data_IF_836449656347
#
_entry.id   IF_836449656347
#
_cell.length_a   1.000
_cell.length_b   1.000
_cell.length_c   1.000
_cell.angle_alpha   90.00
_cell.angle_beta   90.00
_cell.angle_gamma   90.00
#
_symmetry.space_group_name_H-M   'P 1'
#
loop_
_entity.id
_entity.type
_entity.pdbx_description
1 polymer ?
#
# COMPACT_ATOMS: atom_id res chain seq x y z
N UNK A 1 16.56 -12.23 -1.05
CA UNK A 1 16.43 -10.91 -0.73
C UNK A 1 17.15 -10.72 0.24
N UNK A 2 17.71 -9.14 -0.27
CA UNK A 2 18.56 -8.27 0.38
C UNK A 2 17.94 -7.20 1.19
N UNK A 3 17.65 -5.95 0.79
CA UNK A 3 16.85 -5.17 1.49
C UNK A 3 15.30 -4.86 0.90
N UNK A 4 14.37 -4.60 1.65
CA UNK A 4 14.75 -4.99 3.25
C UNK A 4 15.04 -6.27 3.83
N UNK A 5 15.61 -7.17 3.60
CA UNK A 5 15.67 -8.81 4.28
C UNK A 5 16.48 -8.57 5.22
N UNK A 6 17.62 -8.45 4.78
CA UNK A 6 18.93 -8.39 5.72
C UNK A 6 19.59 -7.17 6.13
N UNK A 7 18.89 -6.06 5.37
CA UNK A 7 20.09 -4.99 5.66
C UNK A 7 20.07 -3.80 6.52
N UNK A 8 20.82 -3.13 7.88
CA UNK A 8 20.46 -2.48 8.75
C UNK A 8 19.40 -1.09 8.40
N UNK A 9 18.70 -0.83 9.33
CA UNK A 9 17.92 0.28 9.14
C UNK A 9 18.38 0.90 8.67
N UNK A 10 19.66 1.80 8.80
CA UNK A 10 20.33 2.96 8.06
C UNK A 10 20.05 2.44 6.28
N UNK A 11 20.30 1.42 5.74
CA UNK A 11 20.20 1.23 4.64
C UNK A 11 18.90 1.01 4.08
N UNK A 12 17.66 0.84 4.57
CA UNK A 12 16.57 0.62 4.32
C UNK A 12 15.77 1.79 4.15
N UNK A 13 16.51 2.88 5.42
CA UNK A 13 15.91 4.19 5.71
C UNK A 13 16.32 5.36 3.82
N UNK A 14 17.73 5.01 3.10
CA UNK A 14 18.27 5.50 2.69
C UNK A 14 17.13 5.22 0.73
N UNK A 15 16.36 4.13 1.15
CA UNK A 15 15.27 3.68 0.18
C UNK A 15 13.75 4.00 0.28
N UNK A 16 13.77 4.49 1.43
CA UNK A 16 12.36 5.04 2.57
C UNK A 16 12.13 6.15 2.66
N UNK A 17 12.18 6.88 1.70
CA UNK A 17 12.59 8.43 2.01
C UNK A 17 11.43 8.99 0.91
N UNK A 18 10.65 10.21 1.49
CA UNK A 18 9.84 10.62 0.85
C UNK A 18 10.26 11.11 -0.72
N UNK A 19 11.04 11.33 -1.26
CA UNK A 19 11.65 11.08 -2.37
C UNK A 19 11.81 10.34 -3.44
N UNK A 20 12.04 9.39 -2.28
CA UNK A 20 11.95 8.07 -3.19
C UNK A 20 10.19 7.75 -3.88
N UNK A 21 9.63 8.02 -2.71
CA UNK A 21 7.71 7.31 -2.77
C UNK A 21 7.39 8.45 -3.91
N UNK A 22 7.79 9.83 -3.78
CA UNK A 22 7.34 10.62 -5.13
C UNK A 22 8.10 10.31 -6.21
N UNK A 23 8.52 9.77 -6.55
CA UNK A 23 9.34 9.73 -7.68
C UNK A 23 8.39 9.33 -8.44
N UNK A 24 8.39 9.89 -9.84
CA UNK A 24 7.19 9.18 -10.60
C UNK A 24 7.44 7.79 -11.46
N UNK A 25 8.38 7.03 -11.41
CA UNK A 25 8.86 5.60 -11.59
C UNK A 25 8.43 4.94 -10.39
N UNK A 26 8.46 5.39 -9.35
CA UNK A 26 8.33 4.44 -8.21
C UNK A 26 7.12 3.99 -8.02
N UNK A 27 6.18 2.72 -8.04
CA UNK A 27 5.18 2.41 -7.93
C UNK A 27 4.47 1.13 -8.08
N UNK A 28 3.60 0.88 -7.93
CA UNK A 28 3.04 -0.63 -8.11
C UNK A 28 3.28 -0.95 -9.75
N UNK A 29 3.74 -2.05 -9.69
CA UNK A 29 4.23 -3.25 -11.10
C UNK A 29 4.90 -2.34 -11.61
N UNK A 30 5.51 -0.94 -11.41
CA UNK A 30 6.49 -0.04 -12.46
C UNK A 30 7.86 -0.58 -12.22
N UNK A 31 8.55 -0.88 -13.56
CA UNK A 31 9.65 -1.46 -13.09
C UNK A 31 11.15 -0.58 -14.02
N UNK A 32 10.57 -0.25 -15.14
CA UNK A 32 11.12 0.50 -16.00
C UNK A 32 11.71 1.76 -15.05
N UNK A 33 12.58 2.36 -14.87
CA UNK A 33 13.53 3.38 -14.35
C UNK A 33 13.20 3.54 -12.87
N UNK A 34 12.47 2.23 -12.31
CA UNK A 34 11.90 2.93 -10.97
C UNK A 34 13.33 2.58 -10.04
N UNK A 35 13.57 3.53 -9.51
CA UNK A 35 14.83 4.12 -8.23
C UNK A 35 15.06 2.85 -7.65
N UNK A 36 13.38 2.62 -6.81
CA UNK A 36 13.70 1.29 -5.99
C UNK A 36 14.12 -0.26 -6.61
N UNK A 37 13.57 -0.61 -7.36
CA UNK A 37 14.27 -1.34 -7.95
C UNK A 37 15.62 -1.54 -8.73
N UNK A 38 15.92 -0.52 -8.99
CA UNK A 38 17.35 -0.42 -9.49
C UNK A 38 18.51 -0.14 -8.82
N UNK A 39 17.88 0.46 -7.37
CA UNK A 39 18.72 0.37 -5.50
C UNK A 39 18.93 -1.54 -5.25
N UNK A 40 17.65 -2.24 -5.05
CA UNK A 40 17.75 -3.20 -5.02
C UNK A 40 18.84 -4.03 -5.92
N UNK A 41 18.42 -4.14 -6.83
CA UNK A 41 19.41 -4.41 -8.20
C UNK A 41 21.11 -4.06 -7.98
N UNK A 42 21.18 -3.41 -7.48
CA UNK A 42 22.60 -2.62 -7.35
C UNK A 42 23.25 -3.14 -6.01
N UNK A 43 22.39 -3.16 -5.68
CA UNK A 43 22.63 -4.08 -3.73
C UNK A 43 22.96 -5.62 -3.89
N UNK A 44 21.88 -5.95 -4.69
CA UNK A 44 22.48 -7.51 -5.12
C UNK A 44 23.82 -7.55 -5.60
N UNK A 45 24.43 -6.96 -6.88
CA UNK A 45 25.31 -6.97 -7.30
C UNK A 45 26.59 -6.45 -6.94
N UNK A 46 26.13 -5.54 -5.34
CA UNK A 46 27.49 -5.34 -4.60
C UNK A 46 27.85 -6.41 -3.70
N UNK A 47 26.73 -6.98 -2.95
CA UNK A 47 26.87 -8.15 -2.31
C UNK A 47 27.61 -9.57 -2.89
N UNK A 48 27.57 -9.92 -4.61
CA UNK A 48 27.91 -10.92 -5.05
C UNK A 48 27.00 -12.11 -4.88
N UNK A 49 25.01 -11.86 -5.03
CA UNK A 49 24.84 -12.70 -4.89
C UNK A 49 24.41 -13.09 -6.24
N UNK A 50 24.68 -15.31 -6.29
CA UNK A 50 25.20 -15.78 -7.54
C UNK A 50 23.76 -16.28 -8.34
N UNK A 51 23.07 -16.46 -7.31
CA UNK A 51 21.99 -17.23 -7.64
C UNK A 51 20.54 -16.76 -6.90
N UNK A 52 19.44 -16.52 -8.04
CA UNK A 52 18.07 -16.74 -6.90
C UNK A 52 17.20 -17.34 -7.80
N UNK A 53 16.33 -18.09 -6.89
CA UNK A 53 14.89 -18.76 -6.64
C UNK A 53 13.83 -18.02 -6.47
N UNK A 54 13.06 -17.15 -7.41
CA UNK A 54 11.52 -16.97 -7.21
C UNK A 54 10.57 -18.06 -7.62
N UNK A 55 9.06 -17.89 -6.92
CA UNK A 55 7.75 -18.35 -6.85
C UNK A 55 6.92 -17.50 -7.19
N UNK A 56 6.14 -18.02 -7.88
CA UNK A 56 4.63 -16.72 -7.72
C UNK A 56 3.68 -18.02 -7.31
N UNK A 57 2.46 -17.48 -6.31
CA UNK A 57 1.88 -18.30 -5.69
C UNK A 57 0.38 -17.84 -5.74
N UNK A 58 -0.91 -18.50 -6.03
CA UNK A 58 -1.86 -18.53 -5.68
C UNK A 58 -2.44 -18.08 -4.04
N UNK A 59 -3.71 -17.46 -4.11
CA UNK A 59 -4.77 -17.11 -2.72
C UNK A 59 -4.47 -18.83 -1.74
N UNK A 60 -4.37 -19.92 -2.47
CA UNK A 60 -4.05 -21.21 -1.56
C UNK A 60 -2.95 -21.41 -0.88
N UNK A 61 -1.59 -20.24 -2.15
CA UNK A 61 -0.11 -21.22 -1.79
C UNK A 61 -0.34 -22.46 -2.54
N UNK A 62 -0.77 -22.35 -3.73
CA UNK A 62 -0.28 -23.42 -4.65
C UNK A 62 0.75 -22.74 -5.40
N UNK A 63 1.90 -23.48 -6.12
CA UNK A 63 2.59 -22.89 -7.23
C UNK A 63 2.24 -22.67 -8.36
N UNK A 64 2.38 -21.61 -8.79
CA UNK A 64 1.70 -21.21 -10.55
C UNK A 64 2.90 -21.07 -11.39
N UNK A 65 3.93 -20.38 -10.60
CA UNK A 65 5.33 -20.33 -11.53
C UNK A 65 6.62 -20.07 -11.01
N UNK A 66 8.05 -20.73 -10.93
CA UNK A 66 9.19 -21.04 -10.34
C UNK A 66 10.11 -20.20 -11.40
N UNK A 67 10.79 -19.33 -11.43
CA UNK A 67 12.10 -18.77 -12.18
C UNK A 67 13.34 -18.84 -11.10
N UNK A 68 14.19 -19.68 -11.21
CA UNK A 68 15.86 -19.78 -10.82
C UNK A 68 17.02 -19.27 -11.80
N UNK A 69 17.92 -18.47 -11.51
CA UNK A 69 19.22 -18.84 -12.06
C UNK A 69 19.77 -17.06 -11.46
N UNK A 70 20.50 -16.47 -12.65
CA UNK A 70 20.76 -15.15 -12.59
C UNK A 70 19.88 -14.38 -11.85
N UNK A 71 20.40 -13.10 -11.01
CA UNK A 71 19.63 -12.66 -10.16
C UNK A 71 18.20 -11.87 -11.00
N UNK A 72 19.09 -10.82 -12.01
CA UNK A 72 17.93 -9.39 -12.93
C UNK A 72 17.19 -10.68 -13.87
N UNK A 73 17.91 -11.66 -14.43
CA UNK A 73 16.76 -12.31 -15.29
C UNK A 73 15.74 -13.26 -14.18
N UNK A 74 16.19 -13.98 -13.56
CA UNK A 74 15.01 -14.89 -13.03
C UNK A 74 14.27 -13.96 -12.01
N UNK A 75 14.43 -12.92 -11.32
CA UNK A 75 13.45 -12.15 -10.85
C UNK A 75 12.29 -11.74 -11.84
N UNK A 76 13.12 -10.75 -12.74
CA UNK A 76 12.30 -10.58 -14.14
C UNK A 76 10.94 -11.09 -14.28
N UNK A 77 11.31 -12.38 -15.21
CA UNK A 77 11.02 -13.71 -15.14
C UNK A 77 9.72 -13.65 -14.35
N UNK A 78 9.90 -13.66 -13.16
CA UNK A 78 8.90 -13.34 -12.07
C UNK A 78 7.98 -12.46 -12.26
N UNK A 79 8.55 -11.22 -12.36
CA UNK A 79 7.62 -10.03 -12.21
C UNK A 79 6.60 -9.93 -13.88
N UNK A 80 7.45 -10.41 -14.76
CA UNK A 80 6.22 -10.46 -15.67
C UNK A 80 4.96 -11.86 -15.88
N UNK A 81 5.23 -12.93 -15.11
CA UNK A 81 4.30 -13.59 -14.69
C UNK A 81 3.28 -12.77 -13.85
N UNK A 82 3.42 -12.50 -12.63
CA UNK A 82 3.28 -11.80 -11.77
C UNK A 82 2.08 -10.69 -12.43
N UNK A 83 2.65 -9.92 -13.41
CA UNK A 83 1.64 -8.94 -14.30
C UNK A 83 0.80 -9.30 -14.75
N UNK A 84 1.12 -10.88 -15.77
CA UNK A 84 -0.31 -11.50 -16.35
C UNK A 84 -1.31 -12.24 -15.51
N UNK A 85 -0.66 -12.56 -14.13
CA UNK A 85 -2.10 -12.90 -13.49
C UNK A 85 -2.68 -12.26 -12.64
N UNK A 86 -1.78 -10.97 -12.12
CA UNK A 86 -2.74 -9.96 -11.17
C UNK A 86 -2.36 -8.80 -11.69
N UNK A 87 -2.16 -8.30 -12.49
CA UNK A 87 -2.57 -7.01 -12.64
C UNK A 87 -4.19 -6.60 -13.15
N UNK A 88 -5.20 -6.04 -13.17
CA UNK A 88 -6.77 -5.36 -13.22
C UNK A 88 -6.89 -4.61 -14.12
N UNK A 89 -7.19 -4.68 -15.05
CA UNK A 89 -7.44 -3.35 -15.96
C UNK A 89 -9.02 -3.13 -15.16
N UNK A 90 -9.28 -2.52 -14.46
CA UNK A 90 -10.78 -1.88 -14.10
C UNK A 90 -11.30 -0.14 -15.18
N UNK A 91 -12.22 -0.05 -15.37
CA UNK A 91 -12.57 0.36 -16.91
C UNK A 91 -12.62 1.98 -16.47
N UNK A 92 -12.54 2.09 -15.06
CA UNK A 92 -12.52 3.66 -15.09
C UNK A 92 -12.46 4.12 -13.18
N UNK A 93 -12.52 5.10 -12.42
CA UNK A 93 -12.20 5.49 -11.31
C UNK A 93 -13.92 5.70 -11.03
N UNK A 94 -13.75 5.45 -9.25
CA UNK A 94 -15.27 5.35 -8.65
C UNK A 94 -15.17 6.10 -7.70
N UNK A 95 -16.75 7.22 -7.56
CA UNK A 95 -16.97 7.28 -6.18
C UNK A 95 -16.21 7.16 -4.74
N UNK A 96 -16.97 5.88 -4.91
CA UNK A 96 -16.13 4.99 -3.61
C UNK A 96 -15.72 3.80 -4.10
N UNK A 97 -15.07 3.67 -3.64
CA UNK A 97 -13.97 2.25 -3.80
C UNK A 97 -13.88 1.34 -2.08
N UNK A 98 -13.90 0.34 -2.25
CA UNK A 98 -14.34 -0.53 -0.81
C UNK A 98 -13.26 -1.60 -1.20
N UNK A 99 -12.32 -1.80 -0.39
CA UNK A 99 -11.52 -2.74 0.21
C UNK A 99 -11.13 -3.69 0.71
N UNK A 100 -10.60 -4.69 0.73
CA UNK A 100 -10.13 -5.64 2.18
C UNK A 100 -8.55 -5.80 1.56
N UNK A 101 -7.37 -5.81 2.61
CA UNK A 101 -6.35 -6.06 2.45
C UNK A 101 -6.57 -7.64 2.30
N UNK A 102 -7.08 -8.53 2.90
CA UNK A 102 -6.71 -10.00 2.83
C UNK A 102 -5.73 -10.44 3.17
N UNK A 103 -5.90 -11.66 3.86
CA UNK A 103 -4.94 -12.52 5.44
C UNK A 103 -3.63 -12.76 4.31
N UNK A 104 -2.83 -12.61 4.70
CA UNK A 104 -2.24 -11.74 6.31
C UNK A 104 -1.94 -10.63 6.63
N UNK A 105 -2.34 -10.03 5.53
CA UNK A 105 -2.25 -8.66 5.50
C UNK A 105 -2.92 -7.82 5.89
N UNK A 106 -4.43 -8.33 6.47
CA UNK A 106 -5.18 -7.72 7.00
C UNK A 106 -5.54 -7.71 9.24
N UNK A 107 -3.97 -7.55 9.58
CA UNK A 107 -3.75 -8.28 10.07
C UNK A 107 -3.60 -7.26 11.43
N UNK A 108 -3.16 -5.88 11.16
CA UNK A 108 -2.46 -4.88 11.75
C UNK A 108 -2.96 -3.61 10.96
N UNK A 109 -2.98 -2.50 11.54
CA UNK A 109 -2.88 -1.39 10.88
C UNK A 109 -2.35 -1.00 9.90
N UNK A 110 -1.28 -1.14 10.15
CA UNK A 110 0.10 -1.01 9.10
C UNK A 110 0.50 -1.59 7.83
N UNK A 111 -0.26 -2.79 7.93
CA UNK A 111 -0.46 -3.33 6.84
C UNK A 111 -1.89 -3.31 6.10
N UNK A 112 -2.68 -3.00 6.51
CA UNK A 112 -3.98 -2.72 6.19
C UNK A 112 -4.00 -1.06 5.23
N UNK A 113 -3.07 -0.36 6.16
CA UNK A 113 -2.56 0.87 5.62
C UNK A 113 -2.30 1.14 4.11
N UNK A 114 -1.38 0.32 4.40
CA UNK A 114 -0.02 -0.30 3.48
C UNK A 114 -1.18 -0.82 2.12
N UNK A 115 -1.52 -2.09 2.05
CA UNK A 115 -2.07 -2.89 1.09
C UNK A 115 -3.39 -2.61 0.32
N UNK A 116 -4.54 -1.66 1.75
CA UNK A 116 -5.83 -1.84 1.29
C UNK A 116 -6.37 -0.02 0.59
N UNK A 117 -5.38 0.80 1.65
CA UNK A 117 -5.22 2.44 1.53
C UNK A 117 -4.40 2.72 0.32
N UNK A 118 -3.29 2.42 0.70
CA UNK A 118 -2.34 3.25 -0.28
C UNK A 118 -2.13 2.39 -1.70
N UNK A 119 -2.40 1.12 -1.66
CA UNK A 119 -2.72 0.09 -3.06
C UNK A 119 -3.56 1.06 -4.15
N UNK A 120 -4.67 1.77 -3.77
CA UNK A 120 -5.49 2.04 -4.70
C UNK A 120 -5.59 3.75 -4.84
N UNK A 121 -5.21 4.24 -3.81
CA UNK A 121 -4.84 5.76 -3.76
C UNK A 121 -3.58 6.25 -3.74
N UNK A 122 -2.22 5.40 -3.24
CA UNK A 122 -1.36 6.01 -2.75
C UNK A 122 -0.44 6.66 -3.98
N UNK A 123 0.69 7.61 -3.62
CA UNK A 123 1.52 7.90 -5.01
C UNK A 123 1.88 7.15 -5.21
N UNK A 124 2.55 6.57 -5.26
CA UNK A 124 3.17 4.92 -5.81
C UNK A 124 2.00 4.34 -6.35
N UNK A 125 0.67 4.76 -6.81
CA UNK A 125 -0.27 4.18 -7.78
C UNK A 125 -0.73 4.95 -8.59
N UNK A 126 0.00 4.68 -10.08
CA UNK A 126 0.03 5.53 -11.25
C UNK A 126 -1.45 5.41 -11.92
N UNK A 127 -2.34 4.93 -11.70
CA UNK A 127 -3.76 4.89 -12.42
C UNK A 127 -4.83 4.49 -10.74
N UNK A 128 -4.68 5.33 -10.54
CA UNK A 128 -5.83 5.10 -8.69
C UNK A 128 -7.13 4.90 -9.39
N UNK A 129 -7.57 4.43 -8.92
CA UNK A 129 -9.11 3.65 -8.63
C UNK A 129 -10.12 4.51 -8.28
N UNK A 130 -10.27 5.54 -7.73
CA UNK A 130 -10.96 6.43 -6.79
C UNK A 130 -10.32 7.57 -7.37
N UNK A 131 -12.16 8.57 -7.49
CA UNK A 131 -12.05 9.83 -8.27
C UNK A 131 -11.73 10.72 -7.20
N UNK A 132 -11.25 12.05 -7.47
CA UNK A 132 -11.31 13.37 -6.77
C UNK A 132 -12.44 13.69 -5.86
N UNK A 133 -12.43 13.56 -4.33
CA UNK A 133 -13.22 13.76 -3.47
C UNK A 133 -13.89 12.55 -3.05
N UNK A 134 -12.88 10.93 -3.48
CA UNK A 134 -13.33 10.07 -3.32
C UNK A 134 -13.80 9.39 -1.98
N UNK A 135 -14.71 8.67 -1.54
CA UNK A 135 -14.30 7.61 -0.23
C UNK A 135 -13.94 6.50 -0.44
N UNK A 136 -12.81 5.85 0.22
CA UNK A 136 -12.38 4.68 0.72
C UNK A 136 -13.07 3.99 2.08
N UNK A 137 -13.39 2.87 1.52
CA UNK A 137 -13.98 2.08 2.71
C UNK A 137 -13.02 0.42 2.81
N UNK A 138 -12.48 0.54 3.58
CA UNK A 138 -11.23 -0.43 4.07
C UNK A 138 -11.95 -1.24 5.06
N UNK A 139 -11.97 -2.70 4.87
CA UNK A 139 -12.58 -3.59 5.31
C UNK A 139 -11.56 -4.31 6.14
N UNK A 140 -11.39 -4.86 7.53
CA UNK A 140 -10.35 -6.09 8.25
C UNK A 140 -10.14 -5.63 9.42
N UNK A 141 -9.98 -7.01 9.65
CA UNK A 141 -9.73 -7.27 11.45
C UNK A 141 -9.25 -6.42 12.50
N UNK A 142 -7.81 -6.49 11.54
CA UNK A 142 -6.86 -6.03 12.47
C UNK A 142 -6.66 -5.84 13.48
N UNK A 143 -6.30 -7.54 14.28
CA UNK A 143 -6.58 -7.97 15.47
C UNK A 143 -5.32 -7.67 16.15
N UNK A 144 -4.11 -7.45 15.50
CA UNK A 144 -2.89 -7.12 16.11
C UNK A 144 -2.26 -6.30 16.53
N UNK A 145 -3.27 -5.14 16.35
CA UNK A 145 -3.04 -3.37 16.88
C UNK A 145 -2.35 -2.74 16.04
N UNK A 146 -1.91 -1.41 15.57
CA UNK A 146 -0.86 -1.08 15.03
C UNK A 146 0.53 -1.35 14.40
N UNK A 147 0.66 -2.72 14.86
CA UNK A 147 2.48 -3.25 14.44
C UNK A 147 3.44 -2.27 14.44
N UNK A 148 3.60 -0.92 14.05
CA UNK A 148 4.87 -0.17 13.84
C UNK A 148 4.63 0.53 14.42
N UNK A 149 5.14 1.58 15.59
CA UNK A 149 4.77 2.41 16.60
C UNK A 149 5.37 3.35 16.21
N UNK A 150 6.32 3.75 15.19
CA UNK A 150 6.81 5.53 14.66
C UNK A 150 5.94 5.76 13.63
N UNK A 151 5.60 4.17 12.78
CA UNK A 151 4.03 5.08 11.86
C UNK A 151 2.72 5.41 12.87
N UNK A 152 2.42 4.51 13.76
CA UNK A 152 1.30 5.07 14.58
C UNK A 152 1.72 6.53 15.42
N UNK A 153 2.45 6.51 15.76
CA UNK A 153 2.82 8.08 16.61
C UNK A 153 3.25 9.19 15.50
N UNK A 154 3.70 9.05 14.29
CA UNK A 154 3.78 9.82 13.66
C UNK A 154 2.41 10.26 12.91
N UNK A 155 1.92 9.91 12.60
CA UNK A 155 0.02 9.66 12.07
C UNK A 155 -0.74 10.62 13.34
N UNK A 156 -0.57 10.15 14.46
CA UNK A 156 -1.50 10.72 15.85
C UNK A 156 -0.96 11.55 16.23
N UNK A 157 0.72 12.28 16.54
CA UNK A 157 0.67 13.29 16.89
C UNK A 157 0.52 14.15 15.99
N UNK A 158 -0.12 14.08 15.20
CA UNK A 158 -0.03 15.56 14.05
C UNK A 158 -1.36 15.97 14.30
N UNK A 159 -1.79 17.36 13.85
CA UNK A 159 -3.32 17.83 14.19
C UNK A 159 -4.19 17.30 12.75
N UNK A 160 -3.16 17.22 11.41
CA UNK A 160 -3.61 16.98 10.36
C UNK A 160 -2.71 15.95 9.52
N UNK A 161 -3.33 15.35 8.09
CA UNK A 161 -2.48 14.24 7.18
C UNK A 161 -1.27 15.59 6.15
N UNK A 162 -1.80 17.07 6.35
CA UNK A 162 -0.91 17.71 5.56
C UNK A 162 0.22 18.20 6.54
N UNK A 163 0.08 18.11 7.56
CA UNK A 163 1.01 18.54 8.74
C UNK A 163 2.71 16.74 8.80
N UNK A 164 1.31 15.63 8.63
CA UNK A 164 2.03 14.28 8.47
C UNK A 164 3.12 14.92 7.38
N UNK A 165 3.36 15.33 6.33
CA UNK A 165 3.08 15.29 5.00
C UNK A 165 4.96 15.96 5.44
N UNK A 166 4.52 17.05 5.59
CA UNK A 166 5.75 18.00 5.99
C UNK A 166 6.59 18.03 7.10
N UNK A 167 5.98 17.29 8.20
CA UNK A 167 7.10 16.41 9.71
C UNK A 167 7.75 16.02 9.01
N UNK A 168 7.70 14.59 8.13
CA UNK A 168 8.46 13.77 7.50
C UNK A 168 9.48 14.22 6.81
N UNK A 169 9.16 15.33 5.77
CA UNK A 169 10.16 15.46 4.94
C UNK A 169 10.79 16.57 5.56
N UNK A 170 10.72 16.80 7.07
CA UNK A 170 11.64 17.56 7.43
C UNK A 170 12.42 16.50 8.44
N UNK A 171 12.57 15.44 8.18
CA UNK A 171 13.22 14.45 8.95
C UNK A 171 14.55 14.34 8.41
N UNK A 172 15.68 14.60 9.00
CA UNK A 172 16.91 13.93 8.75
C UNK A 172 16.85 12.33 9.00
N UNK A 173 17.03 12.21 10.03
CA UNK A 173 17.36 10.88 10.18
C UNK A 173 15.69 9.77 10.08
N UNK A 174 15.49 9.47 8.89
CA UNK A 174 14.34 8.42 8.87
C UNK A 174 14.04 7.25 9.53
N UNK A 175 13.20 6.77 9.87
CA UNK A 175 13.04 5.42 10.45
C UNK A 175 11.95 4.40 10.15
N UNK A 176 12.05 3.37 9.72
CA UNK A 176 11.42 2.31 9.63
C UNK A 176 9.70 2.53 10.15
N UNK A 177 8.40 2.97 9.13
CA UNK A 177 7.50 3.41 9.88
C UNK A 177 7.50 5.28 9.54
N UNK A 178 8.10 6.13 8.77
CA UNK A 178 8.07 7.19 8.61
C UNK A 178 7.79 7.21 6.84
N UNK A 179 8.12 6.73 6.23
CA UNK A 179 7.87 6.66 4.85
C UNK A 179 6.13 5.44 4.82
N UNK A 180 5.88 4.78 5.42
CA UNK A 180 4.26 4.43 5.54
C UNK A 180 3.30 5.65 6.21
N UNK A 181 3.76 6.23 6.80
CA UNK A 181 2.86 7.73 7.69
C UNK A 181 2.75 8.38 6.95
N UNK A 182 4.19 8.81 5.90
CA UNK A 182 4.21 9.82 4.70
C UNK A 182 2.90 9.34 3.82
N UNK A 183 3.44 8.41 2.98
CA UNK A 183 2.10 7.46 2.34
C UNK A 183 1.07 7.26 2.59
N UNK A 184 0.71 6.86 3.87
CA UNK A 184 -0.80 7.38 3.93
C UNK A 184 -1.36 8.47 4.32
N UNK A 185 -0.76 9.51 5.12
CA UNK A 185 -0.90 10.95 5.25
C UNK A 185 -1.52 11.73 3.55
N UNK A 186 -0.47 11.43 2.83
CA UNK A 186 -0.76 11.80 1.24
C UNK A 186 -2.44 11.32 0.69
N UNK A 187 -2.84 10.02 1.26
CA UNK A 187 -4.25 10.01 1.10
C UNK A 187 -5.45 10.24 1.96
N UNK A 188 -4.99 10.61 3.04
CA UNK A 188 -5.92 10.80 4.34
C UNK A 188 -6.09 12.51 3.58
N UNK A 189 -4.91 12.98 2.77
CA UNK A 189 -5.17 14.33 2.82
C UNK A 189 -5.69 14.96 1.72
N UNK A 190 -5.92 13.92 0.61
CA UNK A 190 -7.15 14.17 -0.60
C UNK A 190 -8.23 13.30 -0.37
N UNK A 191 -8.28 12.39 0.40
CA UNK A 191 -9.53 11.45 0.35
C UNK A 191 -9.86 11.04 2.27
N UNK A 192 -11.25 10.96 1.83
CA UNK A 192 -11.97 10.40 3.32
C UNK A 192 -11.58 8.89 2.76
N UNK A 193 -11.39 8.63 4.50
CA UNK A 193 -11.17 7.20 4.42
C UNK A 193 -11.88 6.45 5.69
N UNK A 194 -12.53 5.86 5.16
CA UNK A 194 -13.69 5.06 6.53
C UNK A 194 -12.40 3.32 6.67
N UNK A 195 -12.41 3.04 7.96
CA UNK A 195 -12.01 1.62 7.95
C UNK A 195 -13.29 0.74 9.02
N UNK A 196 -14.04 0.01 8.30
CA UNK A 196 -15.06 -0.60 9.05
C UNK A 196 -14.58 -2.40 9.24
N UNK A 197 -15.21 -2.51 10.31
CA UNK A 197 -15.23 -4.31 10.52
C UNK A 197 -14.38 -4.53 11.20
N UNK A 198 -13.50 -3.61 12.24
CA UNK A 198 -12.24 -3.79 12.63
C UNK A 198 -12.60 -4.38 14.37
N UNK A 199 -11.59 -4.95 14.31
CA UNK A 199 -10.96 -5.32 16.21
C UNK A 199 -10.32 -4.67 16.76
N UNK A 200 -10.09 -3.28 16.04
CA UNK A 200 -9.09 -2.33 17.07
C UNK A 200 -10.55 -1.44 17.43
N UNK A 201 -10.02 -0.72 18.87
CA UNK A 201 -10.85 0.16 19.52
C UNK A 201 -10.92 1.30 18.17
N UNK A 202 -11.95 1.72 18.35
CA UNK A 202 -11.90 3.20 17.25
C UNK A 202 -11.73 4.15 17.70
N UNK A 203 -11.13 4.18 18.87
CA UNK A 203 -10.37 5.79 19.47
C UNK A 203 -8.93 5.54 18.69
N UNK A 204 -8.06 4.39 18.93
CA UNK A 204 -7.08 4.12 17.54
C UNK A 204 -7.04 4.52 16.49
N UNK A 205 -7.98 3.92 15.88
CA UNK A 205 -8.33 4.14 14.45
C UNK A 205 -8.56 5.99 14.04
N UNK A 206 -9.33 6.52 15.27
CA UNK A 206 -9.90 8.19 14.80
C UNK A 206 -8.65 8.75 15.21
N UNK A 207 -8.02 8.17 15.70
CA UNK A 207 -6.72 9.38 16.34
C UNK A 207 -5.30 9.37 15.13
N UNK A 208 -5.52 8.88 14.09
CA UNK A 208 -4.81 8.57 13.09
C UNK A 208 -5.06 9.30 11.40
N UNK A 209 -6.55 9.76 12.07
CA UNK A 209 -7.48 11.09 11.08
C UNK A 209 -7.72 10.04 10.18
N UNK A 210 -8.55 8.49 10.32
CA UNK A 210 -9.26 7.85 10.06
C UNK A 210 -10.73 7.56 10.05
N UNK A 211 -11.69 7.63 9.80
CA UNK A 211 -12.88 7.14 10.24
C UNK A 211 -13.67 5.90 10.86
N UNK A 212 -13.67 5.59 12.44
CA UNK A 212 -13.95 4.01 12.36
C UNK A 212 -15.69 3.66 12.23
N UNK A 213 -16.25 2.70 11.62
CA UNK A 213 -16.93 1.99 11.73
C UNK A 213 -17.14 0.63 11.64
N UNK A 214 -18.46 0.31 12.92
CA UNK A 214 -18.27 -1.19 13.50
C UNK A 214 -19.02 -1.84 11.71
N UNK A 215 -19.47 -1.59 11.04
CA UNK A 215 -20.33 -2.40 9.95
C UNK A 215 -19.57 -1.95 8.57
N UNK A 216 -19.25 -2.90 7.79
CA UNK A 216 -19.09 -2.52 6.33
C UNK A 216 -20.31 -2.23 5.54
N UNK A 217 -21.78 -2.63 6.56
CA UNK A 217 -22.52 -2.25 5.67
C UNK A 217 -23.38 -0.89 5.59
N UNK A 218 -23.19 -0.71 6.87
CA UNK A 218 -23.29 0.73 7.80
C UNK A 218 -22.60 1.42 6.59
N UNK A 219 -21.01 1.71 6.97
CA UNK A 219 -20.26 2.34 6.43
C UNK A 219 -20.50 2.46 4.49
N UNK A 220 -20.78 1.62 4.33
CA UNK A 220 -21.42 1.51 2.54
C UNK A 220 -22.48 2.63 2.39
N UNK A 221 -23.49 2.09 3.42
CA UNK A 221 -25.11 3.00 2.90
C UNK A 221 -24.88 4.32 3.42
N UNK A 222 -24.23 4.75 4.21
CA UNK A 222 -23.62 6.27 4.70
C UNK A 222 -23.18 6.99 3.49
N UNK A 223 -22.45 6.27 3.42
CA UNK A 223 -21.66 6.76 2.02
C UNK A 223 -22.04 6.76 0.30
N UNK A 224 -23.07 5.61 0.19
CA UNK A 224 -23.91 5.95 -0.66
C UNK A 224 -25.13 6.72 -0.85
N UNK A 225 -25.90 7.53 0.20
CA UNK A 225 -26.03 8.43 0.61
C UNK A 225 -25.57 9.39 0.71
N UNK A 226 -24.59 9.92 0.60
CA UNK A 226 -24.14 10.89 0.47
C UNK A 226 -23.30 11.19 -1.15
N UNK A 227 -22.91 10.10 -1.72
CA UNK A 227 -22.85 10.22 -2.70
C UNK A 227 -24.68 10.18 -4.08
N UNK A 228 -24.91 9.29 -3.51
CA UNK A 228 -26.75 8.79 -4.24
C UNK A 228 -26.14 7.75 -5.04
N UNK A 229 -27.75 7.36 -5.35
CA UNK A 229 -27.35 6.08 -5.51
C UNK A 229 -27.05 5.42 -7.37
N UNK A 230 -26.40 6.65 -8.28
CA UNK A 230 -25.96 6.76 -9.18
C UNK A 230 -24.10 6.49 -9.18
N UNK A 231 -23.85 6.67 -7.88
CA UNK A 231 -22.71 6.55 -7.77
C UNK A 231 -22.09 5.23 -8.27
N UNK A 232 -20.75 5.51 -9.07
CA UNK A 232 -19.78 4.08 -8.91
C UNK A 232 -19.01 3.62 -8.27
N UNK A 233 -19.24 2.56 -7.29
CA UNK A 233 -18.53 1.65 -6.74
C UNK A 233 -17.95 0.45 -7.62
N UNK A 234 -16.75 0.48 -7.08
CA UNK A 234 -15.29 0.00 -7.02
C UNK A 234 -15.14 -1.69 -5.67
N UNK A 235 -15.41 -2.43 -5.74
CA UNK A 235 -14.84 -3.77 -4.68
C UNK A 235 -14.01 -4.14 -5.58
N UNK A 236 -12.52 -3.74 -4.28
CA UNK A 236 -11.39 -4.89 -4.42
C UNK A 236 -11.10 -5.49 -3.18
N UNK A 237 -11.51 -6.85 -3.83
CA UNK A 237 -10.97 -7.97 -2.47
C UNK A 237 -9.78 -8.22 -2.45
N UNK A 238 -8.88 -8.98 -1.46
CA UNK A 238 -7.49 -9.48 -1.29
C UNK A 238 -6.51 -8.68 -2.22
N UNK A 239 -6.42 -7.16 -1.88
CA UNK A 239 -5.83 -5.96 -2.52
C UNK A 239 -4.04 -5.96 -2.62
N UNK A 240 -3.58 -6.93 -1.28
CA UNK A 240 -2.20 -7.22 -1.47
C UNK A 240 -1.84 -8.08 -2.80
N UNK A 241 -3.02 -8.49 -3.16
CA UNK A 241 -2.56 -10.39 -4.47
C UNK A 241 -2.87 -9.27 -5.62
N UNK A 242 -3.06 -8.06 -6.20
CA UNK A 242 -3.58 -7.25 -7.31
C UNK A 242 -2.55 -6.21 -7.35
N UNK A 243 -2.66 -5.78 -8.68
CA UNK A 243 -2.19 -4.60 -9.18
C UNK A 243 -3.13 -4.09 -10.18
N UNK A 244 -4.42 -2.97 -9.08
CA UNK A 244 -5.33 -2.15 -10.28
C UNK A 244 -5.06 -1.42 -10.88
N UNK A 245 -5.41 -1.37 -12.23
CA UNK A 245 -5.43 -0.22 -12.93
C UNK A 245 -6.65 0.30 -13.38
N UNK A 246 -6.58 1.60 -13.12
CA UNK A 246 -8.21 2.52 -13.80
C UNK A 246 -7.70 3.04 -14.83
N UNK A 247 -8.33 3.20 -15.89
CA UNK A 247 -8.01 4.03 -16.82
C UNK A 247 -8.77 4.95 -17.10
N UNK A 248 -7.86 6.18 -17.48
CA UNK A 248 -7.71 7.08 -17.03
C UNK A 248 -9.09 7.72 -18.77
#
# INVERSE_FOLDING_TARGET
MISAGISSASAISETHTPDMLDHPNTGWGLIKDNPFYLSSIEQAKIIGVDFLINAVMDKDENLLYVSAGEVQKAHLACINKTKELFEVDIPEAAEIVVVSSGYPKDSNLYHVSAMAICAVAGSAVKYPCIKKDGTIIAASPMEEGAYNQVFYNTLQEAETPAEVIKKVRSITDLEPGHHRAYGVAQVLDKYKVIMAQSKLDSNIISSIHIEPNPSLQNAFEKTLAHYGNKAKVIVLLDTHRMIAKCRQ
#
